data_IF_555160628906
#
_entry.id   IF_555160628906
#
_cell.length_a   1.000
_cell.length_b   1.000
_cell.length_c   1.000
_cell.angle_alpha   90.00
_cell.angle_beta   90.00
_cell.angle_gamma   90.00
#
_symmetry.space_group_name_H-M   'P 1'
#
loop_
_entity.id
_entity.type
_entity.pdbx_description
1 polymer ?
#
# COMPACT_ATOMS: atom_id res chain seq x y z
N UNK A 1 -13.67 19.57 23.34
CA UNK A 1 -12.72 18.57 23.51
C UNK A 1 -13.09 17.53 22.55
N UNK A 2 -12.18 17.17 21.67
CA UNK A 2 -12.55 16.02 20.46
C UNK A 2 -11.37 15.22 20.86
N UNK A 3 -12.07 13.73 20.94
CA UNK A 3 -10.86 12.62 20.54
C UNK A 3 -11.35 11.58 19.46
N UNK A 4 -10.00 11.99 18.62
CA UNK A 4 -9.55 11.38 17.80
C UNK A 4 -10.73 10.19 17.35
N UNK A 5 -10.49 10.51 15.78
CA UNK A 5 -10.39 9.67 14.73
C UNK A 5 -9.30 9.52 14.02
N UNK A 6 -8.22 8.45 14.12
CA UNK A 6 -7.35 8.10 13.17
C UNK A 6 -7.23 6.16 13.51
N UNK A 7 -8.10 5.88 12.80
CA UNK A 7 -8.43 4.38 12.24
C UNK A 7 -7.91 4.42 10.73
N UNK A 8 -6.33 3.94 10.82
CA UNK A 8 -5.84 3.85 9.02
C UNK A 8 -5.89 2.13 8.65
N UNK A 9 -6.24 1.73 8.19
CA UNK A 9 -6.50 0.78 7.20
C UNK A 9 -5.63 -0.39 7.19
N UNK A 10 -5.47 -1.27 8.47
CA UNK A 10 -4.45 -2.33 8.26
C UNK A 10 -4.99 -3.46 7.58
N UNK A 11 -4.83 -3.76 6.19
CA UNK A 11 -5.14 -5.04 5.76
C UNK A 11 -4.35 -6.33 6.59
N UNK A 12 -4.94 -6.77 7.43
CA UNK A 12 -3.84 -8.27 7.45
C UNK A 12 -5.47 -9.30 7.30
N UNK A 13 -4.49 -10.40 6.66
CA UNK A 13 -5.47 -11.47 6.29
C UNK A 13 -5.88 -12.36 7.54
N UNK A 14 -7.21 -12.05 8.18
CA UNK A 14 -8.00 -12.88 8.87
C UNK A 14 -8.21 -13.99 8.37
N UNK A 15 -7.78 -15.31 9.23
CA UNK A 15 -7.72 -16.68 9.25
C UNK A 15 -9.62 -16.69 9.15
N UNK A 16 -10.63 -17.04 8.52
CA UNK A 16 -11.63 -17.66 8.72
C UNK A 16 -11.24 -19.30 9.23
N UNK A 17 -12.04 -19.43 10.15
CA UNK A 17 -12.41 -20.44 11.17
C UNK A 17 -13.84 -21.44 10.58
N UNK A 18 -13.90 -21.83 9.35
CA UNK A 18 -15.45 -22.61 9.55
C UNK A 18 -15.11 -24.04 10.32
N UNK A 19 -16.14 -23.91 11.41
CA UNK A 19 -16.07 -24.90 12.15
C UNK A 19 -16.86 -26.37 11.79
N UNK A 20 -15.87 -27.37 12.03
CA UNK A 20 -16.14 -28.94 11.71
C UNK A 20 -17.11 -28.87 12.67
N UNK A 21 -18.06 -29.89 12.25
CA UNK A 21 -18.77 -30.93 12.75
C UNK A 21 -18.52 -32.06 12.19
N UNK A 22 -18.18 -33.19 13.12
CA UNK A 22 -18.07 -34.59 12.97
C UNK A 22 -19.28 -35.18 13.76
N UNK A 23 -20.27 -36.31 13.61
CA UNK A 23 -20.06 -37.22 12.52
C UNK A 23 -21.09 -38.09 12.33
N UNK A 24 -21.59 -38.80 11.20
CA UNK A 24 -22.02 -40.20 11.03
C UNK A 24 -21.56 -40.67 9.50
N UNK A 25 -21.13 -41.77 9.96
CA UNK A 25 -20.88 -42.78 8.44
C UNK A 25 -22.00 -43.59 8.28
N UNK A 26 -22.00 -43.57 6.92
CA UNK A 26 -23.15 -44.51 6.33
C UNK A 26 -22.04 -44.36 4.23
N UNK A 27 -21.47 -45.78 4.34
CA UNK A 27 -21.51 -46.13 3.28
C UNK A 27 -22.23 -46.16 1.94
N UNK A 28 -21.86 -45.88 1.03
CA UNK A 28 -22.26 -47.00 -0.32
C UNK A 28 -21.86 -45.87 -1.35
N UNK A 29 -20.52 -46.76 -2.17
CA UNK A 29 -20.81 -46.74 -3.74
C UNK A 29 -19.87 -45.46 -4.73
N UNK A 30 -18.94 -45.77 -5.14
CA UNK A 30 -18.56 -45.07 -6.20
C UNK A 30 -18.91 -45.66 -7.55
N UNK A 31 -19.76 -44.89 -8.42
CA UNK A 31 -20.29 -44.82 -9.71
C UNK A 31 -19.21 -43.31 -10.21
N UNK A 32 -18.11 -43.79 -11.16
CA UNK A 32 -18.35 -42.44 -11.60
C UNK A 32 -18.86 -42.39 -13.33
N UNK A 33 -18.74 -41.24 -13.61
CA UNK A 33 -19.35 -40.92 -15.36
C UNK A 33 -19.21 -39.66 -15.55
N UNK A 34 -18.73 -38.85 -16.60
CA UNK A 34 -18.87 -38.15 -17.20
C UNK A 34 -18.65 -36.62 -16.43
N UNK A 35 -17.93 -35.83 -17.02
CA UNK A 35 -17.96 -34.03 -17.08
C UNK A 35 -18.93 -34.21 -18.79
N UNK A 36 -19.47 -32.85 -18.75
CA UNK A 36 -19.49 -32.27 -19.82
C UNK A 36 -18.82 -30.87 -19.43
N UNK A 37 -17.90 -31.18 -20.30
CA UNK A 37 -17.57 -29.40 -21.70
C UNK A 37 -18.65 -28.45 -21.93
N UNK A 38 -18.09 -27.22 -22.13
CA UNK A 38 -18.91 -26.22 -21.99
C UNK A 38 -19.98 -25.69 -22.57
N UNK A 39 -20.80 -24.83 -22.41
CA UNK A 39 -20.79 -23.52 -23.21
C UNK A 39 -22.47 -22.50 -22.85
N UNK A 40 -21.48 -21.09 -23.10
CA UNK A 40 -21.99 -20.39 -22.98
C UNK A 40 -23.68 -20.21 -23.47
N UNK A 41 -24.19 -19.28 -22.66
CA UNK A 41 -25.77 -18.53 -23.30
C UNK A 41 -26.66 -18.90 -24.12
N UNK A 42 -28.28 -18.80 -24.12
CA UNK A 42 -29.04 -19.02 -24.43
C UNK A 42 -30.34 -19.25 -24.05
N UNK A 43 -31.45 -18.51 -23.66
CA UNK A 43 -32.81 -18.68 -23.21
C UNK A 43 -33.66 -19.43 -24.46
N UNK A 44 -34.62 -19.85 -23.64
CA UNK A 44 -35.43 -20.56 -25.13
C UNK A 44 -36.81 -21.42 -24.87
N UNK A 45 -37.88 -21.46 -23.86
CA UNK A 45 -39.39 -22.02 -23.35
C UNK A 45 -39.50 -23.27 -23.88
N UNK A 46 -40.17 -24.18 -22.87
CA UNK A 46 -41.49 -25.33 -23.19
C UNK A 46 -40.59 -26.56 -22.83
N UNK A 47 -41.71 -27.36 -21.85
CA UNK A 47 -42.98 -27.35 -21.07
C UNK A 47 -42.86 -28.80 -21.07
N UNK A 48 -43.77 -28.39 -19.39
CA UNK A 48 -44.88 -29.58 -19.39
C UNK A 48 -44.26 -30.20 -17.64
N UNK A 49 -45.56 -30.73 -16.88
CA UNK A 49 -44.60 -30.80 -15.38
C UNK A 49 -45.15 -32.16 -14.51
N UNK A 50 -44.36 -31.87 -13.21
CA UNK A 50 -44.81 -32.93 -12.06
C UNK A 50 -44.12 -32.57 -11.10
N UNK A 51 -44.51 -32.01 -10.04
CA UNK A 51 -44.16 -31.01 -9.04
C UNK A 51 -43.67 -31.96 -7.71
N UNK A 52 -42.57 -31.54 -7.38
CA UNK A 52 -42.16 -31.83 -6.18
C UNK A 52 -42.03 -30.33 -4.97
N UNK A 53 -42.98 -30.60 -4.54
CA UNK A 53 -43.50 -28.98 -3.21
C UNK A 53 -42.41 -29.35 -2.31
N UNK A 54 -41.69 -28.15 -1.95
CA UNK A 54 -41.33 -27.34 -1.14
C UNK A 54 -40.02 -28.10 -0.08
N UNK A 55 -38.51 -27.73 -1.27
CA UNK A 55 -37.61 -27.19 0.28
C UNK A 55 -37.25 -26.06 -0.53
N UNK A 56 -37.83 -25.05 0.17
CA UNK A 56 -37.29 -23.47 -0.02
C UNK A 56 -36.62 -23.87 1.20
N UNK A 57 -35.45 -24.49 0.83
CA UNK A 57 -34.27 -24.33 2.20
C UNK A 57 -33.62 -23.11 2.15
N UNK A 58 -33.78 -22.10 3.24
CA UNK A 58 -33.90 -20.86 3.60
C UNK A 58 -32.33 -21.05 3.14
N UNK A 59 -32.06 -20.05 2.47
CA UNK A 59 -30.41 -19.44 2.03
C UNK A 59 -30.20 -18.42 3.56
N UNK A 60 -29.68 -19.45 4.29
CA UNK A 60 -29.22 -19.43 5.58
C UNK A 60 -28.90 -17.79 5.44
N UNK A 61 -29.42 -16.83 5.99
CA UNK A 61 -29.13 -15.28 5.91
C UNK A 61 -27.55 -15.20 6.33
N UNK A 62 -26.58 -14.87 5.37
CA UNK A 62 -24.92 -14.40 5.88
C UNK A 62 -25.17 -13.58 6.84
N UNK A 63 -25.13 -13.64 8.18
CA UNK A 63 -24.61 -12.66 8.91
C UNK A 63 -23.25 -12.21 8.87
N UNK A 64 -23.14 -10.71 8.98
CA UNK A 64 -22.53 -10.09 8.97
C UNK A 64 -21.45 -10.29 9.55
N UNK A 65 -20.26 -10.65 8.81
CA UNK A 65 -18.74 -11.33 9.50
C UNK A 65 -18.09 -10.18 10.56
N UNK A 66 -18.06 -10.36 11.69
CA UNK A 66 -17.17 -9.75 12.56
C UNK A 66 -16.26 -9.74 12.60
N UNK A 67 -15.15 -8.88 12.37
CA UNK A 67 -13.67 -8.41 12.90
C UNK A 67 -13.39 -8.64 14.05
N UNK A 68 -12.54 -9.81 14.47
CA UNK A 68 -12.87 -9.58 16.51
C UNK A 68 -11.57 -8.25 16.22
N UNK A 69 -11.06 -7.69 17.52
CA UNK A 69 -10.31 -6.99 17.71
C UNK A 69 -8.86 -8.15 18.08
N UNK A 70 -7.52 -7.60 17.80
CA UNK A 70 -6.44 -8.20 17.46
C UNK A 70 -6.25 -8.60 19.11
N UNK A 71 -5.57 -9.57 19.53
CA UNK A 71 -5.03 -9.52 20.96
C UNK A 71 -3.63 -8.20 21.31
N UNK A 72 -3.54 -8.02 21.90
CA UNK A 72 -2.74 -7.29 22.91
C UNK A 72 -1.47 -7.64 22.58
N UNK A 73 -0.49 -7.07 21.65
CA UNK A 73 0.62 -7.13 21.39
C UNK A 73 1.21 -6.67 22.23
N UNK A 74 2.76 -7.85 22.48
CA UNK A 74 3.47 -7.82 23.33
C UNK A 74 4.65 -6.68 22.97
N UNK A 75 5.97 -6.32 23.43
CA UNK A 75 6.53 -5.44 23.63
C UNK A 75 8.03 -5.71 22.93
N UNK A 76 7.82 -6.97 22.52
CA UNK A 76 8.64 -7.52 21.58
C UNK A 76 8.35 -8.82 20.74
N UNK A 77 8.68 -8.90 19.27
CA UNK A 77 8.38 -10.25 18.78
C UNK A 77 9.39 -11.41 18.81
N UNK A 78 8.79 -12.66 18.41
CA UNK A 78 10.11 -13.91 18.42
C UNK A 78 10.14 -14.33 17.27
N UNK A 79 11.01 -14.98 16.84
CA UNK A 79 11.73 -15.05 15.65
C UNK A 79 11.30 -14.72 14.33
N UNK A 80 10.07 -15.05 13.34
CA UNK A 80 9.74 -14.54 12.21
C UNK A 80 8.40 -13.52 12.41
N UNK A 81 8.27 -13.63 13.77
CA UNK A 81 6.90 -12.65 14.24
C UNK A 81 7.28 -11.01 13.11
N UNK A 82 6.33 -10.55 12.72
CA UNK A 82 6.37 -9.09 12.41
C UNK A 82 6.76 -8.37 13.51
N UNK A 83 7.34 -7.16 13.16
CA UNK A 83 7.97 -6.01 14.27
C UNK A 83 6.34 -5.80 14.53
N UNK A 84 6.88 -5.30 16.19
CA UNK A 84 5.57 -4.75 16.96
C UNK A 84 5.90 -3.40 16.67
N UNK A 85 5.15 -2.65 17.73
CA UNK A 85 4.77 -0.96 17.41
C UNK A 85 5.87 -0.79 17.92
N UNK A 86 6.35 -1.10 19.40
CA UNK A 86 7.48 -0.73 20.05
C UNK A 86 8.78 -1.00 19.01
N UNK A 87 8.60 -2.30 18.76
CA UNK A 87 9.79 -2.54 17.73
C UNK A 87 10.17 -1.29 16.96
N UNK A 88 9.02 -1.44 15.55
CA UNK A 88 8.85 -0.38 14.75
C UNK A 88 9.29 1.45 15.07
N UNK A 89 8.36 1.59 16.45
CA UNK A 89 9.18 3.17 16.74
C UNK A 89 10.75 2.90 17.34
N UNK A 90 11.36 2.11 17.95
CA UNK A 90 12.94 1.52 18.26
C UNK A 90 13.80 1.86 17.00
N UNK A 91 13.16 0.84 16.06
CA UNK A 91 13.53 0.80 15.08
C UNK A 91 14.16 2.41 14.29
N UNK A 92 13.29 2.85 13.91
CA UNK A 92 13.13 4.22 13.14
C UNK A 92 13.85 4.96 14.44
N UNK A 93 13.62 5.29 15.58
CA UNK A 93 14.27 5.86 16.44
C UNK A 93 15.96 6.21 16.69
N UNK A 94 16.38 4.84 16.42
CA UNK A 94 17.81 4.67 16.46
C UNK A 94 18.54 4.44 15.03
N UNK A 95 17.84 4.55 13.71
CA UNK A 95 17.95 4.53 12.59
C UNK A 95 18.34 6.12 12.28
N UNK A 96 17.33 7.33 12.74
CA UNK A 96 17.49 8.83 12.36
C UNK A 96 18.43 9.24 13.10
N UNK A 97 18.70 8.89 14.39
CA UNK A 97 20.24 9.60 15.06
C UNK A 97 19.71 11.24 14.98
N UNK A 98 20.67 11.91 15.02
CA UNK A 98 20.51 12.96 15.55
C UNK A 98 21.33 13.81 14.01
N UNK A 99 22.35 13.65 13.65
CA UNK A 99 23.15 14.14 12.69
C UNK A 99 22.33 14.29 11.06
N UNK A 100 21.08 12.81 10.84
CA UNK A 100 21.04 12.48 9.67
C UNK A 100 19.36 13.63 9.93
N UNK A 101 18.93 13.38 10.85
CA UNK A 101 17.80 14.33 11.16
C UNK A 101 17.78 15.83 10.53
N UNK A 102 19.10 15.91 10.52
CA UNK A 102 20.21 17.86 10.61
C UNK A 102 20.00 17.32 8.93
N UNK A 103 21.34 16.65 8.96
CA UNK A 103 21.46 16.97 7.51
C UNK A 103 20.55 16.47 6.31
N UNK A 104 19.77 15.40 6.56
CA UNK A 104 18.85 15.44 5.65
C UNK A 104 17.19 15.69 5.38
N UNK A 105 16.75 15.59 4.25
CA UNK A 105 15.28 16.44 3.91
C UNK A 105 14.43 15.43 3.54
N UNK A 106 13.22 15.88 3.72
CA UNK A 106 11.90 15.20 3.42
C UNK A 106 10.72 15.50 2.03
N UNK A 107 9.86 14.81 1.81
CA UNK A 107 9.37 14.87 0.67
C UNK A 107 8.90 16.73 0.67
N UNK A 108 8.61 16.88 1.66
CA UNK A 108 8.34 18.77 1.63
C UNK A 108 9.17 19.81 1.34
N UNK A 109 10.65 19.47 1.72
CA UNK A 109 11.92 20.61 1.56
C UNK A 109 11.91 20.23 3.40
N UNK A 110 11.12 19.65 4.26
CA UNK A 110 11.61 19.68 6.02
C UNK A 110 12.54 18.90 5.91
N UNK A 111 13.27 19.63 7.18
CA UNK A 111 14.40 18.90 7.96
C UNK A 111 14.12 17.01 8.57
N UNK A 112 14.95 16.39 8.08
CA UNK A 112 15.15 14.81 8.15
C UNK A 112 14.68 14.44 6.70
N UNK A 113 15.47 13.26 6.91
CA UNK A 113 15.03 12.14 5.15
C UNK A 113 13.22 11.64 5.55
N UNK A 114 12.84 11.03 4.00
CA UNK A 114 11.47 10.88 4.36
C UNK A 114 11.75 9.16 4.47
N UNK A 115 10.94 8.82 5.54
CA UNK A 115 10.74 7.32 6.10
C UNK A 115 9.90 6.68 4.99
N UNK A 116 10.26 5.78 4.35
CA UNK A 116 9.64 4.95 3.24
C UNK A 116 9.17 3.42 4.06
N UNK A 117 10.02 2.89 4.69
CA UNK A 117 9.63 1.41 5.58
C UNK A 117 10.16 1.14 6.16
N UNK A 118 9.54 0.14 7.25
CA UNK A 118 10.58 0.09 8.70
C UNK A 118 10.03 -1.70 8.46
N UNK A 119 10.57 -2.92 8.17
CA UNK A 119 10.47 -4.07 8.16
C UNK A 119 11.33 -4.71 9.06
N UNK A 120 11.27 -6.24 9.58
CA UNK A 120 11.62 -6.97 9.97
C UNK A 120 12.82 -7.51 8.99
N UNK A 121 14.27 -7.50 9.23
CA UNK A 121 15.36 -8.25 8.27
C UNK A 121 15.39 -9.28 8.59
N UNK A 122 15.66 -10.12 7.32
CA UNK A 122 16.07 -11.38 6.89
C UNK A 122 16.94 -11.97 7.60
N UNK A 123 16.99 -13.20 8.06
CA UNK A 123 18.19 -13.68 8.87
C UNK A 123 18.87 -14.24 7.40
N UNK A 124 20.36 -14.37 7.90
CA UNK A 124 21.14 -14.73 6.81
C UNK A 124 21.47 -16.08 6.78
N UNK A 125 21.67 -16.67 5.97
CA UNK A 125 21.67 -18.43 5.49
C UNK A 125 22.25 -19.13 7.23
N UNK A 126 23.26 -18.22 7.58
CA UNK A 126 23.98 -19.36 8.48
C UNK A 126 23.06 -18.90 9.98
N UNK A 127 22.32 -17.77 9.87
CA UNK A 127 20.93 -17.74 11.10
C UNK A 127 20.09 -18.65 11.17
N UNK A 128 19.77 -18.61 9.90
CA UNK A 128 18.12 -19.73 10.01
C UNK A 128 18.56 -20.84 11.05
N UNK A 129 18.95 -21.44 11.07
CA UNK A 129 19.41 -22.37 12.35
C UNK A 129 20.10 -22.21 13.56
N UNK A 130 20.53 -20.45 13.99
CA UNK A 130 20.71 -20.17 15.64
C UNK A 130 19.67 -20.53 16.32
N UNK A 131 19.96 -21.11 17.48
CA UNK A 131 19.28 -21.10 18.67
C UNK A 131 18.77 -19.81 18.79
N UNK A 132 19.29 -18.66 18.69
CA UNK A 132 18.65 -17.28 19.10
C UNK A 132 19.20 -16.24 18.07
N UNK A 133 18.84 -16.06 16.90
CA UNK A 133 19.67 -15.32 15.71
C UNK A 133 18.81 -14.04 16.37
N UNK A 134 19.80 -12.76 15.95
CA UNK A 134 19.58 -11.73 15.87
C UNK A 134 17.77 -11.30 15.28
N UNK A 135 17.60 -10.34 15.69
CA UNK A 135 16.35 -9.06 15.93
C UNK A 135 16.62 -8.37 15.20
N UNK A 136 16.80 -8.30 13.70
CA UNK A 136 16.40 -6.91 13.24
C UNK A 136 15.62 -6.46 12.52
N UNK A 137 16.06 -4.92 12.59
CA UNK A 137 14.83 -4.55 11.46
C UNK A 137 15.70 -3.15 10.42
N UNK A 138 15.12 -3.51 9.28
CA UNK A 138 15.49 -2.51 7.81
C UNK A 138 14.85 -1.13 8.25
N UNK A 139 15.39 -0.18 8.08
CA UNK A 139 14.42 1.25 8.18
C UNK A 139 15.15 2.19 7.03
N UNK A 140 13.85 2.15 6.20
CA UNK A 140 14.49 3.00 4.35
C UNK A 140 14.03 4.11 4.24
N UNK A 141 14.87 4.75 4.19
CA UNK A 141 14.71 6.43 3.93
C UNK A 141 14.99 7.06 2.51
N UNK A 142 14.07 7.95 2.11
CA UNK A 142 14.66 8.37 0.92
C UNK A 142 15.08 9.88 1.43
N UNK A 143 15.96 10.38 0.67
CA UNK A 143 16.53 11.83 1.54
C UNK A 143 16.54 12.63 0.07
N UNK A 144 15.95 13.41 0.00
CA UNK A 144 15.94 14.23 -0.94
C UNK A 144 16.90 15.71 -1.01
N UNK A 145 17.90 15.80 0.16
CA UNK A 145 18.77 17.05 -0.19
C UNK A 145 19.64 16.51 -1.39
N UNK A 146 19.73 15.52 -1.63
CA UNK A 146 20.91 14.77 -2.39
C UNK A 146 20.23 13.47 -3.00
N UNK A 147 19.15 13.12 -3.64
CA UNK A 147 17.97 12.00 -3.68
C UNK A 147 18.87 10.61 -3.38
N UNK A 148 19.23 10.08 -2.93
CA UNK A 148 19.44 8.51 -2.28
C UNK A 148 18.35 8.11 -1.33
N UNK A 149 18.78 6.83 -1.68
CA UNK A 149 18.05 5.46 -1.16
C UNK A 149 18.66 5.30 -0.21
N UNK A 150 18.42 4.95 1.26
CA UNK A 150 19.41 5.24 2.56
C UNK A 150 18.38 3.48 2.79
N UNK A 151 19.16 3.06 3.47
CA UNK A 151 18.61 1.09 3.98
C UNK A 151 19.63 1.42 5.53
N UNK A 152 19.01 1.33 6.52
CA UNK A 152 19.73 0.74 7.46
C UNK A 152 18.94 -0.11 8.24
N UNK A 153 19.73 -0.92 8.83
CA UNK A 153 20.30 -2.26 9.41
C UNK A 153 20.28 -2.09 11.20
N UNK A 154 19.57 -2.06 11.84
CA UNK A 154 19.49 -2.15 12.91
C UNK A 154 19.12 -3.23 14.05
N UNK A 155 20.09 -3.34 15.23
CA UNK A 155 20.12 -4.83 15.68
C UNK A 155 18.89 -4.04 17.29
N UNK A 156 17.51 -4.79 17.39
CA UNK A 156 16.94 -4.87 18.32
C UNK A 156 17.38 -4.81 19.66
N UNK A 157 18.17 -5.87 20.07
CA UNK A 157 18.68 -6.05 21.35
C UNK A 157 19.32 -5.17 21.62
N UNK A 158 20.62 -4.98 21.59
CA UNK A 158 21.57 -4.49 21.36
C UNK A 158 21.07 -2.91 20.90
N UNK A 159 20.17 -2.17 20.04
CA UNK A 159 19.89 -1.31 19.56
C UNK A 159 21.38 -0.58 18.85
N UNK A 160 22.08 -1.35 18.12
CA UNK A 160 23.12 -0.56 17.71
C UNK A 160 22.64 -0.70 16.24
N UNK A 161 23.25 0.63 15.36
CA UNK A 161 22.96 0.79 13.64
C UNK A 161 24.44 -0.51 13.19
N UNK A 162 24.05 -1.39 12.88
CA UNK A 162 24.82 -2.40 12.12
C UNK A 162 25.30 -2.09 10.56
N UNK A 163 24.42 -1.59 9.81
CA UNK A 163 24.67 -1.67 8.27
C UNK A 163 23.74 -0.11 8.34
N UNK A 164 24.79 0.79 7.45
CA UNK A 164 24.19 1.43 6.40
C UNK A 164 24.39 1.76 4.62
N UNK A 165 23.27 1.63 3.81
CA UNK A 165 23.52 1.27 2.65
C UNK A 165 22.94 2.56 1.79
N UNK A 166 24.02 3.35 1.02
CA UNK A 166 23.24 4.45 0.20
C UNK A 166 23.66 4.54 -0.78
N UNK A 167 22.37 4.20 -1.81
CA UNK A 167 21.97 3.89 -3.16
C UNK A 167 21.35 5.31 -3.84
N UNK A 168 21.64 5.36 -4.98
CA UNK A 168 20.76 6.34 -6.49
C UNK A 168 20.09 5.66 -7.51
N UNK A 169 19.28 6.28 -8.03
CA UNK A 169 18.43 6.11 -8.68
C UNK A 169 17.49 4.60 -8.51
N UNK A 170 17.68 4.26 -7.15
CA UNK A 170 16.47 3.40 -7.06
C UNK A 170 15.09 3.81 -6.33
N UNK A 171 14.06 3.21 -7.03
CA UNK A 171 12.95 3.97 -6.92
C UNK A 171 12.01 2.84 -6.52
N UNK A 172 11.95 2.95 -5.07
CA UNK A 172 10.60 2.08 -4.43
C UNK A 172 9.18 2.66 -4.65
N UNK A 173 7.84 1.85 -4.37
CA UNK A 173 6.98 2.56 -4.64
C UNK A 173 6.49 3.64 -3.79
N UNK A 174 6.23 4.95 -3.95
CA UNK A 174 5.85 5.68 -3.29
C UNK A 174 4.95 5.58 -1.66
N UNK A 175 5.57 6.59 -0.47
CA UNK A 175 4.36 6.10 0.60
C UNK A 175 3.35 7.37 0.14
N UNK A 176 2.63 7.34 1.58
CA UNK A 176 1.24 7.93 1.21
C UNK A 176 1.66 9.60 1.87
N UNK A 177 2.41 9.78 2.55
CA UNK A 177 3.19 11.04 2.44
C UNK A 177 3.77 11.81 1.11
N UNK A 178 4.33 10.97 -0.09
CA UNK A 178 4.89 11.45 -0.53
C UNK A 178 3.47 11.47 -1.65
N UNK A 179 2.81 10.65 -1.65
CA UNK A 179 1.21 10.61 -3.12
C UNK A 179 0.88 11.81 -2.30
N UNK A 180 0.83 12.40 -0.96
CA UNK A 180 -0.12 13.64 -0.87
C UNK A 180 0.52 15.28 -1.15
N UNK A 181 1.95 14.81 -0.97
CA UNK A 181 2.58 15.68 -1.40
C UNK A 181 2.77 16.16 -2.61
N UNK A 182 2.46 14.96 -3.72
CA UNK A 182 2.84 15.19 -5.35
C UNK A 182 1.12 16.19 -5.41
N UNK A 183 0.58 15.58 -4.77
CA UNK A 183 -1.29 15.73 -4.95
C UNK A 183 -1.36 17.49 -4.57
N UNK A 184 -0.75 17.86 -4.08
CA UNK A 184 -0.24 19.38 -3.08
C UNK A 184 0.43 19.77 -4.12
N UNK A 185 1.38 19.33 -4.76
CA UNK A 185 1.91 19.99 -6.07
C UNK A 185 1.18 20.31 -7.06
N UNK A 186 1.06 19.23 -7.36
CA UNK A 186 -0.35 18.72 -8.98
C UNK A 186 -1.50 20.27 -8.39
N UNK A 187 -2.20 19.89 -6.89
CA UNK A 187 -3.07 21.33 -7.16
C UNK A 187 -2.65 22.61 -7.05
N UNK A 188 -1.29 23.08 -6.89
CA UNK A 188 -0.70 24.14 -6.77
C UNK A 188 -0.30 24.16 -8.07
N UNK A 189 -0.12 23.70 -8.89
CA UNK A 189 0.27 23.68 -10.27
C UNK A 189 -0.62 23.89 -11.73
N UNK A 190 -0.52 24.72 -12.73
CA UNK A 190 -1.11 25.13 -13.49
C UNK A 190 -1.47 23.79 -14.40
N UNK A 191 -0.68 22.86 -14.12
CA UNK A 191 -1.53 21.79 -15.20
C UNK A 191 -2.34 20.52 -14.07
N UNK A 192 -2.67 21.34 -13.08
CA UNK A 192 -3.49 20.69 -12.16
C UNK A 192 -5.06 21.74 -12.00
N UNK A 193 -4.85 22.82 -13.42
CA UNK A 193 -6.28 23.25 -13.39
C UNK A 193 -7.27 22.09 -13.60
N UNK A 194 -7.50 21.20 -14.72
CA UNK A 194 -8.46 20.11 -14.90
C UNK A 194 -8.84 19.54 -14.29
N UNK A 195 -7.81 19.22 -12.98
CA UNK A 195 -7.87 18.16 -11.87
C UNK A 195 -8.99 19.15 -10.82
N UNK A 196 -8.82 20.32 -10.91
CA UNK A 196 -9.69 21.75 -10.42
C UNK A 196 -10.65 21.58 -10.62
N UNK A 197 -11.06 21.75 -11.94
CA UNK A 197 -12.31 22.00 -12.54
C UNK A 197 -12.84 20.56 -12.53
N UNK A 198 -12.75 19.18 -12.92
CA UNK A 198 -13.41 17.83 -12.48
C UNK A 198 -13.85 17.71 -11.29
N UNK A 199 -13.12 18.45 -10.22
CA UNK A 199 -13.17 18.11 -9.17
C UNK A 199 -14.25 18.98 -8.66
N UNK A 200 -14.33 20.42 -9.18
CA UNK A 200 -15.90 20.66 -8.66
C UNK A 200 -16.66 20.69 -9.34
N UNK A 201 -17.06 19.83 -10.90
CA UNK A 201 -18.13 19.30 -11.55
C UNK A 201 -18.77 18.66 -10.62
N UNK A 202 -18.13 17.55 -10.37
CA UNK A 202 -17.86 16.10 -9.60
C UNK A 202 -18.93 16.24 -8.14
N UNK A 203 -18.44 17.52 -7.35
CA UNK A 203 -18.64 17.81 -6.13
C UNK A 203 -19.24 19.17 -5.94
N UNK A 204 -19.38 20.36 -6.53
CA UNK A 204 -19.74 21.51 -6.32
C UNK A 204 -18.96 22.27 -6.02
N UNK A 205 -17.55 21.82 -5.11
CA UNK A 205 -16.82 22.38 -4.69
C UNK A 205 -15.57 22.68 -4.94
N UNK A 206 -14.44 23.46 -4.44
CA UNK A 206 -13.23 24.13 -4.84
C UNK A 206 -12.24 22.93 -4.24
N UNK A 207 -11.47 22.36 -5.09
CA UNK A 207 -10.49 21.76 -4.94
C UNK A 207 -9.36 22.11 -4.34
N UNK A 208 -9.09 22.76 -2.90
CA UNK A 208 -8.05 22.90 -2.01
C UNK A 208 -6.71 22.74 -1.42
N UNK A 209 -7.18 21.17 -0.90
CA UNK A 209 -6.37 20.03 -0.44
C UNK A 209 -6.26 18.86 -0.79
N UNK A 210 -5.31 18.21 -1.06
CA UNK A 210 -5.04 16.82 -0.74
C UNK A 210 -5.95 15.76 -0.45
N UNK A 211 -6.46 16.62 0.71
CA UNK A 211 -8.00 15.73 1.56
C UNK A 211 -8.50 15.38 1.20
N UNK A 212 -9.24 16.33 0.23
CA UNK A 212 -10.26 16.31 -0.62
C UNK A 212 -10.18 14.71 -1.51
N UNK A 213 -9.33 13.96 -1.53
CA UNK A 213 -8.68 12.96 -2.51
C UNK A 213 -8.19 12.05 -1.52
N UNK A 214 -8.81 10.78 -2.10
CA UNK A 214 -7.96 9.56 -2.14
C UNK A 214 -6.98 9.52 -3.00
N UNK A 215 -5.70 9.39 -2.48
CA UNK A 215 -4.66 9.36 -3.80
C UNK A 215 -3.31 8.12 -3.63
N UNK A 216 -3.31 7.43 -4.45
CA UNK A 216 -2.13 6.67 -4.96
C UNK A 216 -1.32 6.90 -5.58
N UNK A 217 0.05 6.84 -5.02
CA UNK A 217 1.14 7.33 -6.04
C UNK A 217 1.64 5.75 -6.74
N UNK A 218 2.75 6.29 -7.63
CA UNK A 218 2.96 5.16 -8.86
C UNK A 218 4.57 5.85 -9.07
N UNK A 219 5.80 4.95 -9.07
CA UNK A 219 6.69 5.18 -9.51
C UNK A 219 6.69 5.82 -10.72
N UNK A 220 7.47 6.68 -11.60
CA UNK A 220 7.45 6.76 -12.70
C UNK A 220 8.77 7.31 -13.41
N UNK A 221 9.56 6.78 -14.32
CA UNK A 221 10.79 6.42 -15.18
C UNK A 221 11.12 7.25 -16.33
N UNK A 222 11.37 7.52 -16.97
CA UNK A 222 12.06 8.00 -18.33
C UNK A 222 12.87 7.03 -18.88
N UNK A 223 12.36 6.61 -20.07
CA UNK A 223 13.26 5.49 -20.78
C UNK A 223 12.34 4.34 -20.48
N UNK A 224 11.93 4.38 -20.34
CA UNK A 224 11.43 2.79 -19.95
C UNK A 224 10.84 2.26 -21.10
N UNK A 225 9.55 3.34 -21.30
CA UNK A 225 8.73 3.04 -22.60
C UNK A 225 9.16 4.08 -23.34
N UNK A 226 10.67 4.81 -23.73
CA UNK A 226 10.97 5.82 -24.46
C UNK A 226 11.29 7.21 -23.96
N UNK A 227 11.91 7.86 -24.63
CA UNK A 227 12.67 9.02 -24.23
C UNK A 227 11.81 10.16 -23.30
N UNK A 228 10.49 9.96 -23.17
CA UNK A 228 9.92 10.88 -22.56
C UNK A 228 9.71 12.32 -22.66
N UNK A 229 8.76 13.79 -22.69
CA UNK A 229 9.35 14.50 -22.83
C UNK A 229 10.41 15.10 -22.29
N UNK A 230 11.03 15.74 -22.48
CA UNK A 230 12.38 17.25 -22.24
C UNK A 230 11.98 17.00 -20.82
N UNK A 231 11.26 17.48 -20.36
CA UNK A 231 10.89 17.72 -18.81
C UNK A 231 10.41 16.70 -17.54
N UNK A 232 10.74 15.20 -18.38
CA UNK A 232 10.70 14.45 -17.25
C UNK A 232 12.25 13.47 -17.31
N UNK A 233 13.21 14.04 -18.33
CA UNK A 233 14.05 13.43 -18.75
C UNK A 233 15.19 13.07 -17.31
N UNK A 234 14.91 13.74 -15.90
CA UNK A 234 15.66 13.06 -14.87
C UNK A 234 14.82 12.34 -13.94
N UNK A 235 13.58 11.85 -14.88
CA UNK A 235 13.05 10.72 -13.83
C UNK A 235 13.19 10.02 -14.03
N UNK A 236 13.71 9.26 -12.84
CA UNK A 236 14.55 7.84 -12.24
C UNK A 236 15.82 7.94 -11.68
N UNK A 237 16.52 9.19 -12.18
CA UNK A 237 17.78 9.79 -11.06
C UNK A 237 16.90 10.45 -9.96
N UNK A 238 16.04 11.74 -10.63
CA UNK A 238 14.71 12.36 -9.90
C UNK A 238 14.04 11.25 -8.77
N UNK A 239 13.08 11.43 -8.06
CA UNK A 239 12.38 10.71 -7.26
C UNK A 239 10.27 11.15 -8.39
N UNK A 240 10.21 10.94 -9.57
CA UNK A 240 9.07 11.10 -10.14
C UNK A 240 7.92 9.98 -9.73
N UNK A 241 6.85 10.62 -9.37
CA UNK A 241 5.36 9.73 -9.51
C UNK A 241 4.21 10.58 -10.22
N UNK A 242 3.30 9.12 -11.00
CA UNK A 242 1.65 9.34 -11.14
C UNK A 242 1.01 9.20 -10.07
N UNK A 243 -0.61 10.21 -9.96
CA UNK A 243 -1.14 10.20 -9.24
C UNK A 243 -2.41 9.31 -9.99
N UNK A 244 -3.12 8.33 -9.30
CA UNK A 244 -4.60 8.10 -9.69
C UNK A 244 -5.14 8.70 -8.30
N UNK A 245 -5.95 9.15 -9.01
CA UNK A 245 -6.89 10.49 -7.86
C UNK A 245 -8.25 10.34 -7.75
N UNK A 246 -9.16 10.03 -6.76
CA UNK A 246 -10.17 9.87 -6.42
C UNK A 246 -10.65 10.42 -5.42
N UNK A 247 -12.01 11.30 -5.51
CA UNK A 247 -13.23 11.85 -4.66
C UNK A 247 -12.97 11.59 -3.37
N UNK A 248 -12.65 11.85 -2.19
CA UNK A 248 -13.06 11.34 -1.00
C UNK A 248 -14.25 10.61 -0.81
N UNK A 249 -14.78 9.71 0.36
CA UNK A 249 -15.89 9.31 0.56
C UNK A 249 -16.82 8.67 -0.51
N UNK A 250 -16.08 7.84 -1.21
CA UNK A 250 -16.15 7.16 -2.08
C UNK A 250 -17.01 7.82 -4.10
N UNK A 251 -16.45 9.19 -3.84
CA UNK A 251 -16.86 9.88 -4.97
C UNK A 251 -15.79 9.40 -6.33
N UNK A 252 -15.75 9.77 -7.38
CA UNK A 252 -15.71 9.22 -8.84
C UNK A 252 -13.97 9.81 -8.78
N UNK A 253 -13.56 8.84 -9.62
CA UNK A 253 -12.26 8.82 -9.86
C UNK A 253 -11.77 9.97 -10.78
N UNK A 254 -10.85 10.83 -10.84
CA UNK A 254 -10.46 11.80 -12.12
C UNK A 254 -9.28 11.61 -12.50
N UNK A 255 -8.93 12.13 -14.05
CA UNK A 255 -8.26 11.45 -14.76
C UNK A 255 -6.65 12.27 -14.14
N UNK A 256 -5.48 12.13 -13.76
CA UNK A 256 -4.23 12.62 -13.67
C UNK A 256 -3.17 11.75 -14.82
N UNK A 257 -3.63 11.04 -15.60
CA UNK A 257 -2.44 9.90 -16.29
C UNK A 257 -1.94 10.84 -16.69
N UNK A 258 -1.68 11.76 -17.31
CA UNK A 258 -0.78 12.55 -18.36
C UNK A 258 -0.21 13.34 -17.42
N UNK A 259 -0.29 12.84 -16.23
CA UNK A 259 0.77 13.93 -15.30
C UNK A 259 1.65 13.36 -14.34
N UNK A 260 2.82 14.09 -14.32
CA UNK A 260 4.09 13.48 -13.85
C UNK A 260 4.58 14.44 -13.22
N UNK A 261 4.57 14.07 -11.75
CA UNK A 261 5.07 15.03 -10.40
C UNK A 261 6.45 14.54 -10.32
N UNK A 262 7.61 15.03 -10.47
CA UNK A 262 8.69 15.09 -9.95
C UNK A 262 8.67 15.86 -8.59
N UNK A 263 9.42 15.11 -7.62
CA UNK A 263 9.34 14.97 -6.22
C UNK A 263 10.26 15.85 -5.37
N UNK A 264 11.29 15.80 -6.47
CA UNK A 264 13.18 16.02 -6.04
C UNK A 264 13.26 17.19 -6.69
N UNK A 265 12.43 17.52 -7.92
CA UNK A 265 12.48 19.52 -8.46
C UNK A 265 11.49 20.03 -8.18
N UNK A 266 10.09 19.65 -6.94
CA UNK A 266 9.57 20.05 -6.80
C UNK A 266 8.51 20.44 -8.01
N UNK A 267 8.63 19.79 -9.24
CA UNK A 267 7.55 20.47 -10.38
C UNK A 267 6.64 19.34 -11.10
N UNK A 268 5.74 19.93 -11.92
CA UNK A 268 4.94 18.64 -12.75
C UNK A 268 5.20 19.19 -14.18
N UNK A 269 4.95 17.84 -14.88
CA UNK A 269 5.35 17.79 -16.20
C UNK A 269 4.15 17.17 -16.61
N UNK A 270 3.52 17.64 -18.03
CA UNK A 270 2.25 16.77 -18.97
C UNK A 270 3.47 15.67 -19.64
N UNK A 271 3.27 14.65 -19.89
CA UNK A 271 3.24 13.31 -20.72
C UNK A 271 2.48 13.59 -22.20
N UNK A 272 3.37 13.43 -22.82
CA UNK A 272 3.02 14.04 -24.53
C UNK A 272 1.45 14.31 -24.54
N UNK A 273 0.89 15.42 -25.35
CA UNK A 273 -0.49 15.26 -26.37
C UNK A 273 -0.09 14.16 -27.67
#
# INVERSE_FOLDING_TARGET
>A
MGKNVRTVNHRHLGRVLAGAAVAATATAVLIGVTLPDSASGGEGSGGGPQGSAAEQGQAARQLPGVVESPPAQGKTGKGRDPLTDAELKRARTLTLGQSFRESGEDVTGGKGPEQLSTDLAELTPDEVGAAAPPRRADVTYYDYSDDTYVTKTVDLGSGKVERTDTQRGVQPPPNRDEAREAARLLIADKLGQELKKDFKDATGKALTSPDQLTVTGFVYRTGVDGPGPAATRDCGKHRCVRLFTKVTDGGPWIDTRQLVIDLSARSVARLGS
#
